data_IF_093563080681
#
_entry.id   IF_093563080681
#
_cell.length_a   1.000
_cell.length_b   1.000
_cell.length_c   1.000
_cell.angle_alpha   90.00
_cell.angle_beta   90.00
_cell.angle_gamma   90.00
#
_symmetry.space_group_name_H-M   'P 1'
#
loop_
_entity.id
_entity.type
_entity.pdbx_description
1 polymer ?
#
# COMPACT_ATOMS: atom_id res chain seq x y z
N UNK A 1 1.03 82.05 -10.87
CA UNK A 1 -0.67 82.75 -10.74
C UNK A 1 -1.32 81.47 -10.22
N UNK A 2 -1.44 80.89 -8.94
CA UNK A 2 -1.33 80.90 -7.57
C UNK A 2 -2.57 80.60 -7.17
N UNK A 3 -2.59 79.45 -6.09
CA UNK A 3 -3.43 79.05 -5.38
C UNK A 3 -2.71 78.70 -4.10
N UNK A 4 -2.52 79.74 -2.95
CA UNK A 4 -1.78 79.62 -2.13
C UNK A 4 -3.45 79.25 -0.83
N UNK A 5 -3.04 78.70 0.20
CA UNK A 5 -3.28 78.73 1.21
C UNK A 5 -5.36 78.48 1.47
N UNK A 6 -5.85 78.06 2.81
CA UNK A 6 -4.88 77.85 4.37
C UNK A 6 -5.99 77.78 5.12
N UNK A 7 -5.58 76.48 5.97
CA UNK A 7 -5.97 76.80 7.43
C UNK A 7 -7.46 77.38 7.95
N UNK A 8 -8.15 76.94 8.77
CA UNK A 8 -8.16 75.73 9.58
C UNK A 8 -8.46 76.13 11.05
N UNK A 9 -9.86 75.53 11.45
CA UNK A 9 -10.10 75.56 12.76
C UNK A 9 -11.41 74.78 13.46
N UNK A 10 -11.16 73.68 14.65
CA UNK A 10 -11.60 72.93 15.32
C UNK A 10 -13.08 73.86 16.03
N UNK A 11 -13.96 73.07 17.05
CA UNK A 11 -13.59 71.88 17.02
C UNK A 11 -15.43 71.24 17.84
N UNK A 12 -14.99 69.91 18.57
CA UNK A 12 -15.68 69.37 19.57
C UNK A 12 -17.68 68.54 19.55
N UNK A 13 -17.67 67.76 20.06
CA UNK A 13 -18.55 67.18 20.31
C UNK A 13 -18.91 65.40 20.14
N UNK A 14 -18.71 64.24 21.34
CA UNK A 14 -18.69 63.22 21.01
C UNK A 14 -20.24 62.76 21.18
N UNK A 15 -19.81 61.51 20.78
CA UNK A 15 -20.26 60.65 21.26
C UNK A 15 -20.55 58.79 20.59
N UNK A 16 -19.73 57.67 21.37
CA UNK A 16 -20.27 56.26 21.32
C UNK A 16 -19.62 55.53 20.32
N UNK A 17 -19.29 54.62 20.12
CA UNK A 17 -19.06 53.34 21.28
C UNK A 17 -19.35 52.22 20.63
N UNK A 18 -18.20 51.06 20.02
CA UNK A 18 -18.19 49.66 19.83
C UNK A 18 -18.25 49.65 18.24
N UNK A 19 -17.90 49.28 18.06
CA UNK A 19 -16.97 48.19 16.61
C UNK A 19 -15.73 48.03 16.40
N UNK A 20 -14.90 48.41 16.68
CA UNK A 20 -13.38 47.95 16.37
C UNK A 20 -12.37 46.94 17.52
N UNK A 21 -13.04 46.36 18.16
CA UNK A 21 -12.24 45.11 18.59
C UNK A 21 -12.37 44.10 18.16
N UNK A 22 -13.72 43.40 17.31
CA UNK A 22 -13.82 42.26 17.06
C UNK A 22 -13.01 41.38 15.83
N UNK A 23 -12.53 42.68 14.76
CA UNK A 23 -12.07 42.43 14.09
C UNK A 23 -10.43 42.17 14.31
N UNK A 24 -9.95 42.54 14.57
CA UNK A 24 -8.49 42.07 15.17
C UNK A 24 -7.89 40.87 15.61
N UNK A 25 -9.23 40.80 16.74
CA UNK A 25 -9.14 39.38 17.62
C UNK A 25 -8.61 38.10 16.39
N UNK A 26 -9.88 38.32 15.79
CA UNK A 26 -10.32 37.38 14.44
C UNK A 26 -8.99 36.91 13.51
N UNK A 27 -8.22 37.72 13.28
CA UNK A 27 -6.98 37.55 12.50
C UNK A 27 -5.94 36.95 13.14
N UNK A 28 -5.41 37.39 14.75
CA UNK A 28 -4.55 36.56 15.47
C UNK A 28 -4.55 34.74 15.72
N UNK A 29 -6.47 34.75 15.85
CA UNK A 29 -6.82 33.56 15.96
C UNK A 29 -6.49 32.68 15.06
N UNK A 30 -6.81 32.92 13.88
CA UNK A 30 -6.72 32.28 12.66
C UNK A 30 -5.03 31.89 11.99
N UNK A 31 -4.52 32.82 12.20
CA UNK A 31 -2.66 32.79 11.97
C UNK A 31 -2.44 31.79 13.00
N UNK A 32 -2.86 31.93 14.59
CA UNK A 32 -2.11 30.90 15.71
C UNK A 32 -2.59 29.62 15.38
N UNK A 33 -4.11 29.65 14.64
CA UNK A 33 -4.76 27.72 14.46
C UNK A 33 -3.94 27.31 13.67
N UNK A 34 -3.35 28.16 12.26
CA UNK A 34 -3.02 27.78 11.05
C UNK A 34 -1.35 27.16 11.73
N UNK A 35 -0.71 27.87 12.63
CA UNK A 35 0.87 27.73 13.08
C UNK A 35 0.79 26.39 13.88
N UNK A 36 -0.49 26.28 14.85
CA UNK A 36 -0.70 25.16 15.70
C UNK A 36 -1.13 23.87 15.16
N UNK A 37 -1.40 24.41 13.98
CA UNK A 37 -1.93 22.96 12.94
C UNK A 37 -1.05 22.55 11.96
N UNK A 38 0.10 23.02 11.93
CA UNK A 38 1.56 22.18 11.13
C UNK A 38 2.20 21.88 12.55
N UNK A 39 2.25 21.90 13.82
CA UNK A 39 3.50 22.01 14.84
C UNK A 39 3.12 20.94 15.69
N UNK A 40 2.08 19.86 15.89
CA UNK A 40 1.73 19.14 16.50
C UNK A 40 0.93 18.20 16.17
N UNK A 41 1.43 16.88 15.19
CA UNK A 41 0.71 15.52 15.22
C UNK A 41 1.96 14.61 15.52
N UNK A 42 2.74 14.54 16.90
CA UNK A 42 3.52 13.49 16.83
C UNK A 42 2.31 12.61 17.33
N UNK A 43 2.26 11.53 16.44
CA UNK A 43 1.65 10.11 16.58
C UNK A 43 1.99 9.59 17.97
N UNK A 44 0.99 9.46 18.97
CA UNK A 44 1.33 9.20 20.23
C UNK A 44 -0.06 8.62 20.66
N UNK A 45 -0.12 7.26 20.81
CA UNK A 45 -0.80 6.05 21.73
C UNK A 45 -2.51 6.04 21.20
N UNK A 46 -3.10 6.80 20.20
CA UNK A 46 -4.40 6.88 19.95
C UNK A 46 -4.14 6.24 18.21
N UNK A 47 -3.04 6.35 17.87
CA UNK A 47 -2.83 5.49 16.82
C UNK A 47 -2.84 3.66 16.76
N UNK A 48 -1.66 3.55 17.92
CA UNK A 48 -1.58 2.09 18.23
C UNK A 48 -3.11 1.77 18.97
N UNK A 49 -4.07 2.24 19.43
CA UNK A 49 -5.57 2.07 19.51
C UNK A 49 -6.00 2.04 18.21
N UNK A 50 -5.98 2.92 17.30
CA UNK A 50 -6.65 2.71 15.91
C UNK A 50 -5.97 1.53 14.80
N UNK A 51 -4.73 1.41 15.17
CA UNK A 51 -4.31 -0.04 14.33
C UNK A 51 -4.90 -1.20 15.25
N UNK A 52 -4.37 -1.04 16.74
CA UNK A 52 -5.07 -2.07 17.34
C UNK A 52 -6.78 -2.36 17.20
N UNK A 53 -7.53 -1.21 16.66
CA UNK A 53 -8.83 -0.94 16.34
C UNK A 53 -9.02 -1.38 15.03
N UNK A 54 -8.33 -1.27 14.18
CA UNK A 54 -8.14 -1.67 13.10
C UNK A 54 -7.74 -3.20 12.89
N UNK A 55 -7.15 -3.97 14.05
CA UNK A 55 -6.36 -5.24 14.20
C UNK A 55 -7.91 -6.23 14.89
N UNK A 56 -8.53 -5.35 15.60
CA UNK A 56 -9.74 -5.67 16.08
C UNK A 56 -11.01 -5.54 15.55
N UNK A 57 -11.12 -4.78 14.80
CA UNK A 57 -11.96 -5.01 13.41
C UNK A 57 -11.52 -5.93 12.59
N UNK A 58 -11.13 -7.07 12.69
CA UNK A 58 -11.60 -8.73 12.43
C UNK A 58 -13.08 -8.39 12.56
N UNK A 59 -13.27 -8.28 10.87
CA UNK A 59 -14.73 -8.65 10.84
C UNK A 59 -15.16 -9.48 11.90
N UNK A 60 -16.60 -9.64 12.87
CA UNK A 60 -16.85 -10.16 13.82
C UNK A 60 -17.31 -11.48 12.94
N UNK A 61 -16.76 -12.84 12.97
CA UNK A 61 -17.27 -13.93 12.34
C UNK A 61 -18.86 -14.14 12.72
N UNK A 62 -19.21 -13.35 11.41
CA UNK A 62 -20.12 -14.13 10.85
C UNK A 62 -20.03 -14.99 9.94
N UNK A 63 -20.31 -16.57 10.12
CA UNK A 63 -20.48 -17.52 9.38
C UNK A 63 -20.93 -17.28 7.75
N UNK A 64 -21.49 -16.10 7.63
CA UNK A 64 -21.75 -15.26 6.56
C UNK A 64 -20.87 -14.64 5.83
N UNK A 65 -19.80 -14.07 6.30
CA UNK A 65 -18.65 -13.52 5.69
C UNK A 65 -17.38 -14.72 5.32
N UNK A 66 -17.66 -15.62 4.70
CA UNK A 66 -16.98 -16.50 4.14
C UNK A 66 -16.79 -16.03 3.01
N UNK A 67 -16.48 -15.34 1.95
CA UNK A 67 -16.73 -15.08 0.94
C UNK A 67 -17.44 -16.36 -0.06
N UNK A 68 -18.38 -16.49 -0.86
CA UNK A 68 -19.22 -17.76 -0.73
C UNK A 68 -18.14 -18.62 -1.93
N UNK A 69 -16.64 -18.07 -2.77
CA UNK A 69 -16.12 -18.37 -3.19
C UNK A 69 -14.40 -19.26 -2.21
N UNK A 70 -14.95 -18.96 -1.08
CA UNK A 70 -13.97 -20.24 -0.05
C UNK A 70 -14.42 -21.59 0.23
N UNK A 71 -15.29 -21.63 -0.47
CA UNK A 71 -16.26 -23.01 -0.74
C UNK A 71 -15.95 -23.61 -1.71
N UNK A 72 -14.96 -24.32 -2.43
CA UNK A 72 -14.65 -25.86 -3.32
C UNK A 72 -14.93 -24.74 -4.78
N UNK A 73 -14.02 -23.53 -4.81
CA UNK A 73 -14.51 -23.39 -6.28
C UNK A 73 -13.25 -22.18 -6.82
N UNK A 74 -11.86 -22.02 -6.21
CA UNK A 74 -11.01 -21.33 -7.24
C UNK A 74 -11.01 -22.49 -8.60
N UNK A 75 -11.67 -23.49 -8.63
CA UNK A 75 -11.22 -24.39 -9.57
C UNK A 75 -11.48 -23.78 -11.26
N UNK A 76 -11.09 -23.39 -11.99
CA UNK A 76 -10.99 -23.98 -13.85
C UNK A 76 -12.14 -22.60 -14.30
N UNK A 77 -11.79 -21.27 -14.36
CA UNK A 77 -12.67 -20.63 -14.97
C UNK A 77 -12.12 -20.43 -16.44
N UNK A 78 -10.85 -20.59 -16.56
CA UNK A 78 -10.24 -20.67 -18.20
C UNK A 78 -9.45 -22.00 -18.53
N UNK A 79 -9.92 -22.81 -19.03
CA UNK A 79 -9.41 -23.93 -20.06
C UNK A 79 -8.22 -23.53 -21.44
N UNK A 80 -7.12 -23.27 -20.35
CA UNK A 80 -5.84 -22.94 -21.21
C UNK A 80 -5.45 -23.73 -22.66
N UNK A 81 -6.71 -24.35 -22.86
CA UNK A 81 -6.83 -24.91 -24.38
C UNK A 81 -6.75 -24.25 -25.72
N UNK A 82 -6.94 -22.86 -25.23
CA UNK A 82 -7.36 -22.04 -26.69
C UNK A 82 -5.99 -20.91 -26.32
N UNK A 83 -4.75 -21.04 -25.62
CA UNK A 83 -3.74 -20.54 -25.53
C UNK A 83 -2.51 -20.90 -27.08
N UNK A 84 -2.45 -19.59 -27.89
CA UNK A 84 -1.74 -18.74 -28.60
C UNK A 84 -0.34 -19.15 -27.56
N UNK A 85 0.11 -19.97 -27.14
CA UNK A 85 1.68 -20.11 -26.74
C UNK A 85 1.59 -19.80 -25.35
N UNK A 86 3.06 -19.93 -24.26
CA UNK A 86 2.90 -19.43 -22.87
C UNK A 86 3.75 -18.16 -23.17
N UNK A 87 3.21 -16.90 -22.48
CA UNK A 87 3.45 -15.81 -22.11
C UNK A 87 4.20 -14.91 -20.79
N UNK A 88 5.41 -14.78 -21.39
CA UNK A 88 5.96 -14.08 -20.54
C UNK A 88 6.96 -12.96 -20.59
N UNK A 89 7.24 -12.06 -19.68
CA UNK A 89 7.90 -10.82 -20.22
C UNK A 89 8.89 -10.56 -21.04
N UNK A 90 9.55 -11.76 -21.58
CA UNK A 90 10.32 -11.93 -22.04
C UNK A 90 10.09 -12.31 -24.05
N UNK A 91 9.02 -13.77 -23.82
CA UNK A 91 8.35 -13.79 -25.26
C UNK A 91 6.95 -13.63 -25.22
N UNK A 92 6.34 -12.60 -24.60
CA UNK A 92 4.89 -11.87 -24.61
C UNK A 92 4.81 -10.81 -25.17
N UNK A 93 3.86 -10.57 -25.60
CA UNK A 93 3.29 -9.01 -26.28
C UNK A 93 4.21 -7.89 -25.90
N UNK A 94 4.18 -6.60 -26.20
CA UNK A 94 5.26 -5.36 -25.73
C UNK A 94 4.17 -4.29 -24.08
N UNK A 95 2.57 -5.29 -24.10
CA UNK A 95 1.98 -4.89 -23.16
C UNK A 95 2.20 -5.60 -21.77
N UNK A 96 2.43 -6.81 -22.10
CA UNK A 96 2.99 -7.72 -20.83
C UNK A 96 4.58 -7.41 -19.97
N UNK A 97 4.23 -7.10 -18.85
CA UNK A 97 5.37 -6.11 -18.25
C UNK A 97 5.26 -7.12 -16.99
N UNK A 98 6.68 -7.50 -16.54
CA UNK A 98 7.54 -7.95 -15.44
C UNK A 98 6.63 -7.55 -14.20
N UNK A 99 7.06 -5.88 -14.23
CA UNK A 99 6.62 -5.58 -12.99
C UNK A 99 5.04 -4.44 -13.28
N UNK A 100 4.20 -4.92 -13.17
CA UNK A 100 2.79 -3.72 -13.23
C UNK A 100 2.30 -3.38 -11.84
N UNK A 101 2.14 -2.08 -11.68
CA UNK A 101 1.43 -1.81 -9.93
C UNK A 101 -0.16 -1.61 -10.37
N UNK A 102 -0.46 -1.41 -8.92
CA UNK A 102 -2.23 -1.20 -8.96
C UNK A 102 -2.11 0.64 -9.11
N UNK A 103 -2.81 1.24 -9.67
CA UNK A 103 -3.07 2.53 -10.12
C UNK A 103 -4.21 3.19 -9.69
N UNK A 104 -5.13 2.41 -8.87
CA UNK A 104 -6.56 3.03 -9.02
C UNK A 104 -6.65 3.96 -8.48
N UNK A 105 -6.59 5.54 -8.57
CA UNK A 105 -6.57 6.95 -8.41
C UNK A 105 -7.72 6.56 -6.84
N UNK A 106 -8.72 5.69 -6.64
CA UNK A 106 -9.78 5.67 -5.32
C UNK A 106 -8.96 5.51 -4.38
N UNK A 107 -8.47 4.46 -4.53
CA UNK A 107 -7.72 3.90 -3.38
C UNK A 107 -5.82 3.98 -3.14
N UNK A 108 -5.42 4.25 -4.09
CA UNK A 108 -3.88 4.44 -4.53
C UNK A 108 -3.22 6.15 -4.25
N UNK A 109 -2.81 6.67 -3.50
CA UNK A 109 -2.67 7.88 -3.47
C UNK A 109 -1.04 7.85 -4.51
N UNK A 110 -1.72 8.85 -5.81
CA UNK A 110 -0.12 9.04 -6.50
C UNK A 110 0.70 10.01 -6.41
N UNK A 111 0.59 10.79 -5.25
CA UNK A 111 1.58 11.60 -4.77
C UNK A 111 2.21 11.55 -3.65
N UNK A 112 1.55 10.36 -2.52
CA UNK A 112 2.70 9.91 -1.52
C UNK A 112 3.17 8.55 -1.65
N UNK A 113 3.38 7.43 -0.89
CA UNK A 113 3.61 6.53 -1.22
C UNK A 113 3.94 5.91 -1.60
N UNK A 114 2.93 5.59 -2.06
CA UNK A 114 2.66 4.70 -3.44
C UNK A 114 3.50 5.43 -4.65
N UNK A 115 3.57 6.68 -4.93
CA UNK A 115 4.20 7.14 -5.45
C UNK A 115 6.03 6.74 -5.45
N UNK A 116 6.44 6.94 -3.80
CA UNK A 116 7.46 6.88 -3.58
C UNK A 116 7.91 4.80 -4.28
N UNK A 117 7.28 3.98 -4.06
CA UNK A 117 7.25 2.72 -4.18
C UNK A 117 7.67 2.57 -6.13
N UNK A 118 6.53 3.47 -6.67
CA UNK A 118 6.73 3.33 -7.95
C UNK A 118 7.83 4.30 -8.32
N UNK A 119 8.64 5.46 -7.88
CA UNK A 119 9.71 5.65 -7.95
C UNK A 119 10.64 4.79 -7.54
N UNK A 120 10.84 4.07 -6.60
CA UNK A 120 12.24 3.08 -6.34
C UNK A 120 12.08 2.17 -7.49
N UNK A 121 10.75 1.90 -8.20
CA UNK A 121 10.66 0.61 -9.20
C UNK A 121 11.17 1.13 -10.25
N UNK A 122 11.51 2.22 -10.55
CA UNK A 122 12.14 2.69 -11.63
C UNK A 122 10.48 2.95 -12.65
N UNK A 123 9.27 2.48 -12.29
CA UNK A 123 8.08 2.54 -13.35
C UNK A 123 7.84 4.12 -14.05
N UNK A 124 8.24 4.49 -14.87
CA UNK A 124 8.24 5.60 -15.72
C UNK A 124 6.49 5.88 -16.00
N UNK A 125 5.93 7.11 -16.02
CA UNK A 125 4.62 7.65 -15.80
C UNK A 125 4.45 7.88 -17.31
N UNK A 126 3.52 8.32 -17.96
CA UNK A 126 3.83 8.77 -19.73
C UNK A 126 4.03 10.43 -19.48
N UNK A 127 4.86 10.93 -20.61
CA UNK A 127 5.85 11.68 -20.63
C UNK A 127 4.84 13.15 -20.60
N UNK A 128 3.99 13.25 -21.27
CA UNK A 128 3.22 14.60 -21.15
C UNK A 128 1.96 14.90 -19.96
N UNK A 129 1.34 13.75 -19.25
CA UNK A 129 0.44 13.56 -18.24
C UNK A 129 1.17 13.24 -16.52
N UNK A 130 1.99 12.61 -16.46
CA UNK A 130 2.51 11.98 -15.36
C UNK A 130 1.36 11.13 -15.05
N UNK A 131 0.60 10.97 -15.68
CA UNK A 131 -0.48 10.06 -15.43
C UNK A 131 0.23 8.23 -15.41
N UNK A 132 -0.38 7.60 -14.46
CA UNK A 132 -0.24 5.97 -14.20
C UNK A 132 -0.85 5.61 -14.83
N UNK A 133 -1.24 5.45 -16.41
CA UNK A 133 -1.83 5.02 -17.26
C UNK A 133 -1.17 4.54 -18.39
N UNK A 134 -0.31 3.97 -18.58
CA UNK A 134 0.68 2.94 -19.44
C UNK A 134 0.88 1.73 -19.05
N UNK A 135 1.39 0.40 -20.36
CA UNK A 135 1.25 -0.68 -19.36
C UNK A 135 1.81 -1.16 -18.13
N UNK A 136 2.78 -0.43 -17.25
CA UNK A 136 3.50 -0.86 -16.32
C UNK A 136 2.49 -0.12 -15.19
N UNK A 137 1.27 0.12 -15.02
CA UNK A 137 0.24 0.27 -14.66
C UNK A 137 -1.49 -0.53 -14.81
N UNK A 138 -2.13 -0.67 -13.67
CA UNK A 138 -3.20 -1.09 -13.75
C UNK A 138 -4.26 -0.27 -13.01
N UNK A 139 -4.66 0.49 -14.13
CA UNK A 139 -6.02 0.86 -13.00
C UNK A 139 -7.23 0.35 -12.52
N UNK A 140 -7.87 -0.86 -12.71
CA UNK A 140 -9.02 -1.29 -12.51
C UNK A 140 -8.63 -3.21 -12.19
N UNK A 141 -8.42 -3.40 -11.18
CA UNK A 141 -8.94 -5.36 -11.19
C UNK A 141 -9.94 -6.07 -11.81
N UNK A 142 -11.07 -5.57 -11.95
CA UNK A 142 -11.82 -6.15 -12.89
C UNK A 142 -11.43 -5.27 -14.61
N UNK A 143 -10.87 -5.53 -14.85
CA UNK A 143 -10.02 -4.77 -16.43
C UNK A 143 -9.82 -5.77 -17.46
N UNK A 144 -9.72 -5.73 -18.50
CA UNK A 144 -9.49 -6.76 -19.74
C UNK A 144 -7.35 -6.93 -19.25
N UNK A 145 -6.99 -5.72 -19.00
CA UNK A 145 -5.95 -5.86 -18.17
C UNK A 145 -5.32 -6.76 -17.23
N UNK A 146 -6.02 -7.26 -16.63
CA UNK A 146 -5.47 -8.21 -15.08
C UNK A 146 -6.45 -9.53 -16.04
N UNK A 147 -7.05 -9.48 -17.17
CA UNK A 147 -7.50 -10.65 -17.91
C UNK A 147 -5.79 -11.40 -18.55
N UNK A 148 -5.13 -10.55 -18.81
CA UNK A 148 -4.09 -10.91 -19.71
C UNK A 148 -2.90 -11.11 -19.09
N UNK A 149 -3.07 -10.15 -17.87
CA UNK A 149 -1.66 -9.90 -16.73
C UNK A 149 -1.95 -11.89 -16.42
N UNK A 150 -2.94 -12.25 -15.74
CA UNK A 150 -3.29 -13.35 -15.31
C UNK A 150 -3.19 -14.69 -16.17
N UNK A 151 -2.49 -14.46 -17.41
CA UNK A 151 -2.36 -15.67 -18.55
C UNK A 151 -0.10 -15.51 -18.52
N UNK A 152 0.26 -14.26 -18.17
CA UNK A 152 1.69 -14.46 -17.83
C UNK A 152 2.32 -15.57 -16.95
N UNK A 153 3.47 -15.43 -17.20
CA UNK A 153 4.07 -16.49 -15.92
C UNK A 153 5.40 -15.50 -15.26
N UNK A 154 5.66 -15.70 -14.76
CA UNK A 154 6.83 -15.11 -13.80
C UNK A 154 6.96 -13.40 -14.01
N UNK A 155 5.70 -12.77 -13.58
CA UNK A 155 5.72 -11.28 -13.11
C UNK A 155 4.93 -10.98 -12.23
N UNK A 156 4.98 -10.17 -11.74
CA UNK A 156 5.25 -9.18 -10.16
C UNK A 156 3.89 -8.34 -10.92
N UNK A 157 2.64 -8.11 -9.83
CA UNK A 157 1.80 -7.48 -9.51
C UNK A 157 1.92 -6.81 -7.84
N UNK A 158 2.53 -5.78 -8.25
CA UNK A 158 2.50 -4.79 -6.96
C UNK A 158 1.12 -4.05 -6.71
N UNK A 159 0.96 -4.24 -5.41
CA UNK A 159 -0.18 -3.54 -4.56
C UNK A 159 0.22 -2.79 -3.47
N UNK A 160 0.49 -1.42 -3.79
CA UNK A 160 1.35 -0.31 -3.28
C UNK A 160 0.20 0.07 -1.87
N UNK A 161 0.73 0.94 -1.03
CA UNK A 161 0.01 1.23 0.12
C UNK A 161 -1.32 1.90 -0.26
N UNK A 162 -2.64 1.82 0.55
CA UNK A 162 -3.87 2.25 0.23
C UNK A 162 -4.28 3.46 1.48
N UNK A 163 -4.51 4.99 0.30
CA UNK A 163 -4.70 5.66 1.64
C UNK A 163 -6.53 5.46 1.84
N UNK A 164 -7.30 4.53 1.09
CA UNK A 164 -8.36 4.18 1.20
C UNK A 164 -8.74 2.51 0.87
N UNK A 165 -8.99 2.17 1.83
CA UNK A 165 -9.55 0.26 1.66
C UNK A 165 -9.93 0.19 0.35
N UNK A 166 -9.57 -0.40 -1.04
CA UNK A 166 -10.33 -0.99 -2.21
C UNK A 166 -11.25 -1.88 -2.16
N UNK A 167 -12.14 -1.75 -3.17
CA UNK A 167 -13.56 -2.55 -3.26
C UNK A 167 -13.45 -3.77 -3.99
N UNK A 168 -13.44 -4.93 -4.21
CA UNK A 168 -12.98 -5.51 -5.17
C UNK A 168 -14.42 -6.64 -5.37
N UNK A 169 -14.63 -6.70 -6.79
CA UNK A 169 -15.82 -7.82 -7.00
C UNK A 169 -15.26 -9.14 -6.61
N UNK A 170 -16.47 -10.14 -6.77
CA UNK A 170 -16.33 -10.97 -6.62
C UNK A 170 -15.00 -12.08 -8.00
N UNK A 171 -15.15 -11.67 -9.50
CA UNK A 171 -14.66 -12.03 -10.59
C UNK A 171 -13.45 -11.29 -10.35
N UNK A 172 -12.96 -10.43 -9.83
CA UNK A 172 -11.73 -9.69 -9.90
C UNK A 172 -11.03 -10.27 -8.79
N UNK A 173 -11.78 -10.39 -7.50
CA UNK A 173 -10.74 -11.65 -6.81
C UNK A 173 -10.72 -13.00 -7.39
N UNK A 174 -11.35 -13.68 -7.79
CA UNK A 174 -11.24 -15.00 -8.92
C UNK A 174 -9.65 -14.51 -9.41
N UNK A 175 -10.03 -13.39 -10.84
CA UNK A 175 -8.64 -13.49 -11.83
C UNK A 175 -7.13 -13.38 -10.58
N UNK A 176 -7.12 -12.36 -9.75
CA UNK A 176 -6.43 -12.12 -8.79
C UNK A 176 -6.11 -13.41 -8.25
N UNK A 177 -6.34 -14.26 -7.65
CA UNK A 177 -5.86 -16.05 -7.15
C UNK A 177 -5.59 -16.55 -8.03
N UNK A 178 -5.98 -16.57 -9.41
CA UNK A 178 -5.54 -17.38 -10.69
C UNK A 178 -4.22 -16.94 -10.98
N UNK A 179 -4.29 -15.63 -11.21
CA UNK A 179 -2.77 -15.15 -11.63
C UNK A 179 -1.61 -15.30 -10.44
N UNK A 180 -1.91 -15.68 -9.41
CA UNK A 180 -0.63 -16.61 -8.21
C UNK A 180 -1.14 -17.96 -8.37
N UNK A 181 -2.08 -18.38 -8.28
CA UNK A 181 -2.22 -19.90 -7.82
C UNK A 181 -1.72 -20.59 -9.26
N UNK A 182 -2.32 -19.96 -10.43
CA UNK A 182 -2.19 -21.18 -11.51
C UNK A 182 -1.14 -20.38 -12.64
N UNK A 183 -0.81 -18.78 -12.62
CA UNK A 183 -0.27 -17.93 -13.68
C UNK A 183 1.29 -18.44 -13.55
N UNK A 184 2.08 -18.73 -11.78
CA UNK A 184 3.06 -18.67 -11.64
C UNK A 184 3.46 -17.41 -11.39
N UNK A 185 3.01 -16.33 -10.49
CA UNK A 185 3.70 -15.03 -10.47
C UNK A 185 3.37 -14.66 -9.36
N UNK A 186 4.20 -13.57 -8.96
CA UNK A 186 3.74 -12.91 -7.41
C UNK A 186 2.89 -11.95 -7.46
N UNK A 187 2.24 -11.90 -6.78
CA UNK A 187 1.62 -11.09 -5.65
C UNK A 187 2.76 -9.96 -4.89
N UNK A 188 3.00 -9.13 -4.96
CA UNK A 188 3.59 -8.48 -3.83
C UNK A 188 2.55 -7.00 -2.96
N UNK A 189 2.31 -7.21 -1.84
CA UNK A 189 2.02 -6.66 -1.54
C UNK A 189 2.62 -5.63 -0.30
N UNK A 190 2.16 -4.23 -0.45
CA UNK A 190 3.85 -3.18 0.25
C UNK A 190 2.48 -2.49 1.29
N UNK A 191 2.85 -1.95 2.47
CA UNK A 191 2.35 -1.34 3.27
C UNK A 191 1.94 -2.33 4.78
N UNK A 192 1.55 -1.25 5.36
CA UNK A 192 0.94 -1.72 6.74
C UNK A 192 -0.39 -2.42 6.87
N UNK A 193 -1.17 -1.52 7.96
CA UNK A 193 -2.43 -3.21 8.74
C UNK A 193 -3.16 -3.28 7.24
N UNK A 194 -3.33 -2.03 6.29
CA UNK A 194 -4.65 -1.97 5.26
C UNK A 194 -3.21 -2.91 4.18
N UNK A 195 -2.22 -2.96 3.93
CA UNK A 195 -1.71 -4.53 3.34
C UNK A 195 -2.46 -5.98 3.58
N UNK A 196 -2.24 -5.86 5.42
CA UNK A 196 -2.54 -7.28 5.89
C UNK A 196 -3.66 -7.58 5.61
N UNK A 197 -5.07 -6.42 5.60
CA UNK A 197 -6.11 -6.66 5.39
C UNK A 197 -6.53 -6.90 3.96
N UNK A 198 -6.05 -6.47 3.32
CA UNK A 198 -6.23 -6.69 1.41
C UNK A 198 -5.73 -8.08 1.45
N UNK A 199 -4.48 -8.67 1.75
CA UNK A 199 -4.40 -10.33 1.93
C UNK A 199 -5.43 -10.82 2.78
N UNK A 200 -6.01 -10.25 3.30
CA UNK A 200 -6.96 -11.71 4.17
C UNK A 200 -8.25 -11.42 3.09
N UNK A 201 -8.47 -10.23 3.08
CA UNK A 201 -9.59 -10.14 2.45
C UNK A 201 -9.66 -11.13 0.55
N UNK A 202 -8.89 -10.82 0.47
CA UNK A 202 -9.04 -10.89 -0.98
C UNK A 202 -7.95 -12.02 -2.19
N UNK A 203 -6.76 -12.25 -1.03
CA UNK A 203 -6.20 -13.65 -1.46
C UNK A 203 -6.82 -14.68 -1.02
N UNK A 204 -6.57 -16.13 -1.48
CA UNK A 204 -6.32 -17.41 -1.25
C UNK A 204 -5.21 -17.82 -0.95
N UNK A 205 -5.33 -18.60 0.40
CA UNK A 205 -3.88 -19.84 0.25
C UNK A 205 -4.55 -21.19 -0.32
N UNK A 206 -3.64 -21.97 -0.33
CA UNK A 206 -3.28 -23.23 -0.88
C UNK A 206 -4.44 -24.27 -0.76
N UNK A 207 -4.73 -24.11 0.51
CA UNK A 207 -6.46 -24.82 0.61
C UNK A 207 -7.65 -24.18 0.48
N UNK A 208 -7.51 -23.01 -0.57
CA UNK A 208 -8.40 -22.31 -1.20
C UNK A 208 -9.36 -21.44 -0.44
N UNK A 209 -8.91 -21.81 0.85
CA UNK A 209 -9.70 -20.53 2.06
C UNK A 209 -8.52 -19.16 1.94
N UNK A 210 -9.42 -17.82 2.52
CA UNK A 210 -8.27 -16.80 2.70
C UNK A 210 -7.42 -16.88 3.98
N UNK A 211 -6.87 -16.03 3.92
CA UNK A 211 -5.59 -15.43 5.08
C UNK A 211 -6.58 -15.00 6.46
N UNK A 212 -5.98 -15.92 7.72
CA UNK A 212 -5.87 -15.06 9.01
C UNK A 212 -4.43 -14.63 9.53
N UNK A 213 -3.75 -13.12 8.92
CA UNK A 213 -2.92 -12.94 9.53
C UNK A 213 -3.21 -11.81 10.19
N UNK A 214 -2.80 -11.88 11.32
CA UNK A 214 -3.37 -10.92 12.67
C UNK A 214 -1.45 -9.58 12.85
N UNK A 215 -2.35 -8.67 12.08
CA UNK A 215 -1.39 -7.58 12.09
C UNK A 215 -1.33 -7.06 13.56
N UNK A 216 -0.17 -6.81 13.14
CA UNK A 216 1.01 -6.55 14.51
C UNK A 216 2.14 -5.63 14.54
N UNK A 217 1.61 -4.23 15.24
CA UNK A 217 3.32 -3.34 15.19
C UNK A 217 4.09 -3.81 16.71
N UNK A 218 5.80 -3.74 16.50
CA UNK A 218 6.54 -3.93 17.18
C UNK A 218 7.75 -2.90 17.03
N UNK A 219 8.14 -2.64 17.56
CA UNK A 219 9.12 -1.58 17.68
C UNK A 219 10.01 -2.35 17.39
N UNK A 220 11.17 -2.05 16.29
CA UNK A 220 12.63 -2.32 15.71
C UNK A 220 13.65 -2.51 16.64
N UNK A 221 14.99 -2.76 15.83
CA UNK A 221 15.15 -2.74 14.81
C UNK A 221 14.68 -4.77 13.88
N UNK A 222 14.60 -4.27 12.97
CA UNK A 222 14.07 -6.22 12.56
C UNK A 222 15.12 -7.04 11.91
N UNK A 223 15.48 -7.99 12.57
CA UNK A 223 16.80 -8.94 12.11
C UNK A 223 16.49 -9.47 10.99
N UNK A 224 17.38 -9.96 10.22
CA UNK A 224 17.10 -10.88 9.07
C UNK A 224 17.41 -12.27 9.86
N UNK A 225 15.78 -13.29 9.19
CA UNK A 225 15.92 -14.52 9.43
C UNK A 225 16.52 -15.71 8.64
N UNK A 226 16.94 -16.77 9.29
CA UNK A 226 17.60 -17.78 8.03
C UNK A 226 16.85 -18.10 6.87
N UNK A 227 15.32 -18.08 6.89
CA UNK A 227 14.50 -17.80 5.60
C UNK A 227 14.58 -16.82 4.46
N UNK A 228 16.22 -15.79 4.63
CA UNK A 228 16.33 -15.08 4.02
C UNK A 228 17.67 -16.22 3.25
N UNK A 229 18.27 -17.15 3.39
CA UNK A 229 18.87 -17.55 2.67
C UNK A 229 18.69 -18.33 1.74
N UNK A 230 19.49 -18.54 0.82
CA UNK A 230 19.15 -18.94 -0.53
C UNK A 230 18.30 -18.02 -1.23
N UNK A 231 17.79 -16.87 -0.76
CA UNK A 231 16.76 -16.17 -1.62
C UNK A 231 17.37 -15.18 -1.60
N UNK A 232 16.51 -13.94 -2.26
CA UNK A 232 17.30 -12.71 -3.23
C UNK A 232 17.46 -11.90 -1.63
N UNK A 233 17.05 -11.72 -0.89
CA UNK A 233 17.13 -11.22 0.44
C UNK A 233 17.94 -11.54 1.64
N UNK A 234 19.32 -12.70 1.32
CA UNK A 234 20.06 -12.86 1.88
C UNK A 234 21.20 -12.01 1.64
N UNK A 235 21.22 -10.76 0.15
CA UNK A 235 21.93 -9.95 -0.03
C UNK A 235 21.93 -8.42 0.70
N UNK A 236 20.39 -8.45 1.26
CA UNK A 236 20.10 -7.26 2.47
C UNK A 236 20.57 -6.80 3.38
N UNK A 237 20.61 -6.22 4.39
CA UNK A 237 21.27 -5.28 5.61
C UNK A 237 20.61 -6.76 6.61
N UNK A 238 21.45 -6.60 7.50
CA UNK A 238 20.96 -7.66 8.27
C UNK A 238 20.01 -7.25 9.43
N UNK A 239 19.76 -6.06 9.41
CA UNK A 239 18.68 -5.52 10.47
C UNK A 239 18.61 -4.23 9.52
N UNK A 240 16.57 -3.87 9.60
CA UNK A 240 15.62 -3.20 8.95
C UNK A 240 15.73 -1.74 9.99
N UNK A 241 15.46 -0.72 9.71
CA UNK A 241 15.40 0.13 10.92
C UNK A 241 13.89 0.22 11.12
N UNK A 242 13.11 0.77 12.69
CA UNK A 242 12.22 1.23 12.77
C UNK A 242 12.38 2.65 12.10
N UNK A 243 11.01 2.55 12.02
CA UNK A 243 10.74 4.16 11.55
C UNK A 243 9.19 4.59 12.08
N UNK A 244 9.15 5.38 13.19
CA UNK A 244 7.87 5.68 14.10
C UNK A 244 7.13 4.10 13.87
N UNK A 245 5.29 4.51 13.53
CA UNK A 245 4.61 3.25 13.22
C UNK A 245 4.60 2.65 12.06
N UNK A 246 5.25 3.43 11.01
CA UNK A 246 5.84 3.20 9.45
C UNK A 246 5.32 1.67 9.58
N UNK A 247 5.80 0.43 10.15
CA UNK A 247 6.08 -0.55 9.59
C UNK A 247 5.00 -1.50 10.61
N UNK A 248 4.28 -2.20 9.79
CA UNK A 248 3.57 -2.72 10.59
C UNK A 248 3.54 -4.48 9.67
N UNK A 249 4.37 -5.10 10.39
CA UNK A 249 4.24 -6.78 10.35
C UNK A 249 2.75 -7.52 10.80
N UNK A 250 2.93 -8.82 10.69
CA UNK A 250 1.89 -10.29 11.71
C UNK A 250 2.63 -10.56 12.42
N UNK A 251 1.75 -11.40 13.52
CA UNK A 251 2.37 -12.32 14.49
C UNK A 251 2.83 -12.99 13.63
N UNK A 252 3.95 -13.86 13.81
CA UNK A 252 5.11 -15.42 13.07
C UNK A 252 3.65 -16.47 13.87
N UNK A 253 3.45 -16.09 14.47
CA UNK A 253 2.02 -17.44 15.25
C UNK A 253 0.84 -17.23 14.22
N UNK A 254 0.63 -16.27 13.49
CA UNK A 254 -0.49 -16.12 12.00
C UNK A 254 -0.27 -16.21 11.34
N UNK A 255 1.25 -16.88 10.90
CA UNK A 255 1.47 -16.73 8.90
C UNK A 255 1.36 -18.59 8.86
N UNK A 256 1.00 -18.47 8.05
CA UNK A 256 0.41 -19.92 7.56
C UNK A 256 2.07 -20.83 7.63
N UNK A 257 1.61 -22.53 7.56
CA UNK A 257 3.11 -23.31 8.02
C UNK A 257 3.75 -23.03 7.10
N UNK A 258 3.66 -23.17 6.03
CA UNK A 258 4.21 -22.72 4.55
C UNK A 258 5.10 -21.40 4.21
N UNK A 259 4.34 -20.04 5.62
CA UNK A 259 4.92 -19.15 5.04
C UNK A 259 6.77 -18.94 5.23
N UNK A 260 7.64 -17.98 4.74
CA UNK A 260 8.81 -18.31 4.62
C UNK A 260 9.27 -16.58 5.49
N UNK A 261 9.69 -16.42 6.33
CA UNK A 261 10.00 -15.21 7.43
C UNK A 261 11.19 -14.75 7.01
N UNK A 262 11.60 -13.28 6.28
CA UNK A 262 12.75 -12.99 6.41
C UNK A 262 13.33 -11.97 7.00
N UNK A 263 12.59 -11.31 7.76
CA UNK A 263 12.75 -10.14 8.66
C UNK A 263 11.76 -10.03 9.90
N UNK A 264 12.23 -10.17 11.23
CA UNK A 264 11.23 -10.24 12.37
C UNK A 264 12.00 -9.37 13.65
N UNK A 265 10.88 -8.74 14.39
CA UNK A 265 11.32 -8.35 15.77
C UNK A 265 10.19 -8.76 16.92
N UNK A 266 10.74 -8.90 17.79
CA UNK A 266 9.80 -9.89 19.02
C UNK A 266 8.19 -10.49 18.29
N UNK A 267 8.28 -11.62 17.88
CA UNK A 267 7.74 -12.48 17.10
C UNK A 267 6.83 -11.88 16.09
N UNK A 268 7.22 -10.64 15.58
CA UNK A 268 6.43 -9.72 14.69
C UNK A 268 7.34 -10.07 13.33
N UNK A 269 6.46 -10.72 12.20
CA UNK A 269 7.44 -10.63 11.07
C UNK A 269 7.00 -9.61 9.65
N UNK A 270 7.82 -8.95 9.56
CA UNK A 270 7.69 -7.68 9.08
C UNK A 270 7.78 -7.62 7.17
N UNK A 271 8.82 -8.89 6.75
CA UNK A 271 8.98 -9.40 5.84
C UNK A 271 8.99 -10.70 5.77
N UNK A 272 7.35 -11.23 4.69
CA UNK A 272 7.30 -12.76 4.78
C UNK A 272 7.12 -12.84 3.52
N UNK A 273 7.13 -14.16 2.46
CA UNK A 273 6.46 -15.11 1.85
C UNK A 273 5.35 -16.08 2.04
N UNK A 274 4.33 -16.32 1.49
CA UNK A 274 3.61 -17.73 1.08
C UNK A 274 4.07 -18.01 0.01
N UNK A 275 4.08 -19.22 -0.65
CA UNK A 275 3.72 -19.98 -1.84
C UNK A 275 2.73 -20.09 -2.19
N UNK A 276 2.05 -19.79 -2.91
CA UNK A 276 0.61 -19.71 -3.13
C UNK A 276 0.88 -21.09 -4.63
N UNK A 277 0.98 -22.31 -4.69
CA UNK A 277 0.63 -23.59 -5.41
C UNK A 277 1.81 -23.31 -6.83
N UNK A 278 1.74 -22.45 -7.87
CA UNK A 278 2.79 -22.13 -8.78
C UNK A 278 3.53 -20.81 -8.67
N UNK A 279 3.11 -20.31 -7.80
CA UNK A 279 3.29 -18.62 -7.63
C UNK A 279 3.42 -18.34 -6.30
N UNK A 280 3.39 -16.93 -5.79
CA UNK A 280 3.99 -16.49 -4.49
C UNK A 280 3.46 -15.46 -3.97
N UNK A 281 2.80 -15.20 -2.61
CA UNK A 281 2.90 -14.09 -2.02
C UNK A 281 3.82 -13.80 -1.55
N UNK A 282 4.06 -12.11 -1.32
CA UNK A 282 5.00 -11.48 -0.89
C UNK A 282 4.76 -10.10 -0.19
N UNK A 283 5.03 -10.43 1.39
CA UNK A 283 4.79 -8.88 1.58
C UNK A 283 6.33 -7.80 2.50
N UNK A 284 5.73 -6.87 2.03
CA UNK A 284 6.64 -5.96 3.19
C UNK A 284 5.74 -5.09 3.87
N UNK A 285 5.97 -4.71 5.48
CA UNK A 285 5.55 -4.41 6.39
C UNK A 285 5.40 -2.41 6.18
N UNK A 286 6.24 -2.12 5.65
CA UNK A 286 6.79 -0.65 5.11
C UNK A 286 5.99 0.14 4.66
N UNK A 287 5.80 1.27 5.17
CA UNK A 287 4.60 2.14 4.43
C UNK A 287 4.93 3.07 2.94
N UNK A 288 6.44 3.41 3.13
CA UNK A 288 7.34 4.14 2.54
C UNK A 288 7.06 5.59 1.99
N UNK A 289 6.34 5.97 3.61
CA UNK A 289 6.21 7.59 3.10
C UNK A 289 7.32 7.87 3.34
N UNK A 290 8.54 7.51 3.76
CA UNK A 290 9.89 8.00 3.46
C UNK A 290 10.42 7.01 2.73
N UNK A 291 11.47 7.33 1.87
CA UNK A 291 12.70 6.82 0.96
C UNK A 291 13.61 6.14 2.09
N UNK A 292 13.65 5.40 3.06
CA UNK A 292 14.64 4.98 3.60
C UNK A 292 15.72 3.88 3.27
N UNK A 293 16.83 3.79 3.18
CA UNK A 293 17.71 3.10 1.85
C UNK A 293 17.72 2.10 2.04
N UNK A 294 17.49 1.16 3.29
CA UNK A 294 17.45 -0.11 3.76
C UNK A 294 15.99 -0.66 3.14
N UNK A 295 14.72 0.10 3.82
CA UNK A 295 13.60 -0.29 2.80
C UNK A 295 13.27 -0.88 1.35
N UNK A 296 14.16 0.49 1.08
CA UNK A 296 14.10 0.72 -0.72
C UNK A 296 14.89 -0.61 -1.08
N UNK A 297 16.55 -0.87 -0.68
CA UNK A 297 17.03 -1.81 -0.93
C UNK A 297 15.84 -3.49 -0.76
N UNK A 298 15.21 -3.55 0.07
CA UNK A 298 14.18 -4.71 0.31
C UNK A 298 13.21 -4.81 -0.63
N UNK A 299 12.98 -3.51 -1.04
CA UNK A 299 11.59 -3.23 -2.12
C UNK A 299 12.29 -3.99 -3.47
N UNK A 300 13.77 -3.58 -3.82
CA UNK A 300 14.27 -3.67 -4.69
C UNK A 300 14.59 -5.25 -4.81
N UNK A 301 14.89 -6.23 -3.85
CA UNK A 301 15.13 -7.85 -3.82
C UNK A 301 14.04 -8.66 -3.54
N UNK A 302 13.02 -8.14 -3.23
CA UNK A 302 11.34 -8.40 -3.25
C UNK A 302 11.43 -8.69 -5.20
N UNK A 303 11.93 -7.80 -5.65
CA UNK A 303 11.70 -7.91 -7.68
C UNK A 303 12.42 -8.84 -8.27
N UNK A 304 13.37 -9.16 -7.30
CA UNK A 304 14.03 -10.26 -7.94
C UNK A 304 13.70 -11.85 -7.41
N UNK A 305 12.92 -12.30 -6.35
CA UNK A 305 11.99 -13.23 -6.31
C UNK A 305 11.52 -13.74 -6.96
N UNK A 306 12.18 -14.78 -8.11
CA UNK A 306 11.28 -15.31 -8.70
C UNK A 306 10.71 -16.44 -8.10
N UNK A 307 9.31 -16.56 -8.55
CA UNK A 307 8.73 -17.90 -8.16
C UNK A 307 9.50 -19.12 -9.33
N UNK A 308 9.68 -19.96 -8.39
CA UNK A 308 10.54 -20.90 -8.45
C UNK A 308 9.40 -22.09 -9.65
#
# INVERSE_FOLDING_TARGET
MDGYGAVGASPRGARRGRSMVLGVMMLCVSTAMFVWYQGQGTFTDVDTEAISLLGTMAVPRDAAFEPSWTHGGAMRYYDRSMAHGQWSPETGPPYVKHITMWSDPRCVDHVGPANNVRRILGLRTSFQSHKWNNNAFMSKMNSVQLRFLSRNTNSILVVPPFHQFPEMSKRAMAMLNDYALVGGNTILVVGGPTGILFINQNLAGTDGYGYELQPQWTEGPYEMQDGAMGTAFQYGAVTLPSIGTEVVGVTTASLPAEATSYYEASEVSVVFSVPCEAGRLLYIGYDFNEMVPAWTDILLLAMRMSPN
#
